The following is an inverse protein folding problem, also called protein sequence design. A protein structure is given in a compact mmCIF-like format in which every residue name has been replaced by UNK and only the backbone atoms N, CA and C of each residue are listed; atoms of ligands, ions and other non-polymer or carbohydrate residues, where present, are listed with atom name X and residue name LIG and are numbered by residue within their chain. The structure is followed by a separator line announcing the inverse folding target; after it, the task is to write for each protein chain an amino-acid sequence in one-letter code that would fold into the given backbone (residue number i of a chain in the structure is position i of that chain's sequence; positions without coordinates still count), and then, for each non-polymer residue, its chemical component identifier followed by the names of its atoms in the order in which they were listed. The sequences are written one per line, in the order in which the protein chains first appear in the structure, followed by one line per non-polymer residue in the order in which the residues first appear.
data_IF_223741388733
#
_entry.id   IF_223741388733
#
_cell.length_a   1.000
_cell.length_b   1.000
_cell.length_c   1.000
_cell.angle_alpha   90.00
_cell.angle_beta   90.00
_cell.angle_gamma   90.00
#
_symmetry.space_group_name_H-M   'P 1'
#
loop_
_entity.id
_entity.type
_entity.pdbx_description
1 polymer ?
#
# COMPACT_ATOMS: atom_id res chain seq x y z
N UNK A 1 -1.31 -4.12 26.43
CA UNK A 1 -1.08 -5.14 25.09
C UNK A 1 -0.78 -6.28 25.46
N UNK A 2 -0.78 -7.24 26.82
CA UNK A 2 -0.67 -8.06 27.81
C UNK A 2 -1.97 -8.72 27.21
N UNK A 3 -3.33 -7.65 27.86
CA UNK A 3 -4.37 -8.75 27.58
C UNK A 3 -4.88 -8.70 26.35
N UNK A 4 -4.76 -8.19 25.19
CA UNK A 4 -5.39 -8.77 23.65
C UNK A 4 -4.11 -9.56 23.59
N UNK A 5 -3.41 -9.87 23.44
CA UNK A 5 -2.19 -11.25 22.76
C UNK A 5 -3.05 -12.26 23.66
N UNK A 6 -3.36 -12.09 25.18
CA UNK A 6 -3.78 -13.35 25.64
C UNK A 6 -5.34 -13.33 25.16
N UNK A 7 -6.44 -12.38 24.84
CA UNK A 7 -7.86 -12.64 23.97
C UNK A 7 -7.57 -13.37 22.54
N UNK A 8 -6.53 -13.11 21.96
CA UNK A 8 -5.96 -13.19 20.47
C UNK A 8 -5.96 -15.06 20.40
N UNK A 9 -4.61 -15.19 21.58
CA UNK A 9 -4.01 -16.53 21.77
C UNK A 9 -5.36 -17.56 22.50
N UNK A 10 -6.16 -17.34 22.56
CA UNK A 10 -7.77 -18.05 23.17
C UNK A 10 -8.76 -18.38 21.79
N UNK A 11 -8.45 -17.17 21.41
CA UNK A 11 -9.77 -16.93 20.38
C UNK A 11 -8.90 -17.75 18.55
N UNK A 12 -7.36 -17.85 18.88
CA UNK A 12 -7.23 -18.67 18.02
C UNK A 12 -7.05 -20.15 18.26
N UNK A 13 -7.21 -20.02 19.77
CA UNK A 13 -6.77 -21.93 20.04
C UNK A 13 -5.33 -22.44 19.90
N UNK A 14 -4.27 -21.38 20.07
CA UNK A 14 -3.17 -21.71 20.21
C UNK A 14 -2.34 -21.28 21.73
N UNK A 15 -0.90 -22.48 21.79
CA UNK A 15 -0.37 -22.02 23.15
C UNK A 15 0.64 -20.33 22.69
N UNK A 16 1.13 -20.30 21.24
CA UNK A 16 1.68 -19.14 21.00
C UNK A 16 1.10 -18.56 19.32
N UNK A 17 1.86 -17.41 19.25
CA UNK A 17 1.60 -16.72 17.93
C UNK A 17 2.53 -16.83 17.34
N UNK A 18 3.13 -17.30 15.96
CA UNK A 18 4.65 -17.23 15.23
C UNK A 18 5.35 -15.98 15.10
N UNK A 19 4.48 -14.62 14.25
CA UNK A 19 4.94 -13.42 14.21
C UNK A 19 3.33 -12.83 14.44
N UNK A 20 4.25 -11.80 15.28
CA UNK A 20 2.87 -10.79 16.19
C UNK A 20 3.62 -9.57 16.13
N UNK A 21 2.42 -8.89 15.12
CA UNK A 21 2.36 -7.44 14.13
C UNK A 21 2.24 -6.33 15.39
N UNK A 22 3.46 -5.24 15.33
CA UNK A 22 2.68 -4.13 15.74
C UNK A 22 1.66 -3.24 14.59
N UNK A 23 0.73 -3.12 14.40
CA UNK A 23 -0.22 -2.78 13.75
C UNK A 23 -0.21 -1.35 12.94
N UNK A 24 -0.16 -1.29 11.58
CA UNK A 24 -0.28 0.45 11.13
C UNK A 24 0.63 1.19 11.72
N UNK A 25 2.03 0.63 11.61
CA UNK A 25 3.10 1.42 12.39
C UNK A 25 3.41 3.15 11.18
N UNK A 26 3.73 4.22 11.97
CA UNK A 26 3.79 4.84 11.32
C UNK A 26 4.41 6.19 12.57
N UNK A 27 5.13 7.26 11.90
CA UNK A 27 6.06 8.00 13.11
C UNK A 27 5.35 8.15 14.08
N UNK A 28 4.05 8.94 13.80
CA UNK A 28 3.34 9.18 15.05
C UNK A 28 3.30 8.07 16.00
N UNK A 29 2.35 6.75 15.44
CA UNK A 29 1.80 5.64 16.37
C UNK A 29 3.36 5.07 16.75
N UNK A 30 4.22 4.93 16.40
CA UNK A 30 5.75 4.77 16.87
C UNK A 30 6.25 5.47 18.28
N UNK A 31 5.96 6.57 17.85
CA UNK A 31 6.68 7.88 18.99
C UNK A 31 5.28 8.19 19.90
N UNK A 32 4.05 7.65 19.81
CA UNK A 32 3.07 8.68 20.85
C UNK A 32 2.60 7.27 21.60
N UNK A 33 3.11 6.24 20.52
CA UNK A 33 1.86 4.73 21.19
C UNK A 33 2.95 3.97 21.94
N UNK A 34 3.77 3.03 20.65
CA UNK A 34 4.84 1.85 21.07
C UNK A 34 5.96 2.49 22.31
N UNK A 35 6.89 3.66 21.61
CA UNK A 35 7.42 4.24 22.54
C UNK A 35 7.16 4.27 23.76
N UNK A 36 6.07 5.41 24.19
CA UNK A 36 5.91 6.59 25.18
C UNK A 36 5.48 4.99 25.99
N UNK A 37 4.99 4.35 26.20
CA UNK A 37 4.37 3.13 26.60
C UNK A 37 4.88 1.94 26.62
N UNK A 38 6.32 2.04 26.43
CA UNK A 38 7.32 0.81 26.58
C UNK A 38 6.86 -0.55 26.19
N UNK A 39 5.81 -0.40 24.57
CA UNK A 39 5.03 -1.78 23.83
C UNK A 39 6.20 -2.30 23.59
N UNK A 40 7.53 -1.98 23.25
CA UNK A 40 8.81 -2.83 22.80
C UNK A 40 9.15 -3.76 23.70
N UNK A 41 9.14 -3.45 25.28
CA UNK A 41 9.39 -4.46 26.62
C UNK A 41 8.69 -5.07 26.87
N UNK A 42 7.04 -4.95 26.06
CA UNK A 42 6.23 -5.69 26.76
C UNK A 42 6.31 -6.92 25.50
N UNK A 43 6.46 -6.78 24.66
CA UNK A 43 6.43 -7.45 23.56
C UNK A 43 7.96 -8.51 23.74
N UNK A 44 8.77 -7.84 23.82
CA UNK A 44 10.05 -8.49 24.49
C UNK A 44 9.93 -9.34 25.53
N UNK A 45 9.34 -9.31 26.19
CA UNK A 45 8.73 -9.95 27.39
C UNK A 45 7.88 -11.35 27.35
N UNK A 46 6.99 -10.72 26.45
CA UNK A 46 5.76 -11.87 25.95
C UNK A 46 6.74 -13.03 24.97
N UNK A 47 7.52 -12.78 24.25
CA UNK A 47 8.29 -13.30 23.29
C UNK A 47 9.47 -14.29 24.16
N UNK A 48 10.10 -13.66 25.23
CA UNK A 48 10.71 -14.53 26.11
C UNK A 48 10.27 -15.92 26.99
N UNK A 49 8.70 -15.02 27.02
CA UNK A 49 7.99 -16.01 28.17
C UNK A 49 7.29 -17.09 26.89
N UNK A 50 7.57 -16.94 25.50
CA UNK A 50 7.39 -18.54 24.23
C UNK A 50 5.96 -17.78 24.12
N UNK A 51 5.36 -16.79 24.45
CA UNK A 51 4.11 -16.45 23.57
C UNK A 51 3.74 -16.26 22.15
N UNK A 52 5.00 -15.30 21.88
CA UNK A 52 4.94 -14.92 20.68
C UNK A 52 6.26 -15.13 20.31
N UNK A 53 6.90 -16.02 18.58
CA UNK A 53 7.88 -16.29 18.52
C UNK A 53 9.13 -15.08 17.79
N UNK A 54 8.70 -14.19 17.01
CA UNK A 54 8.97 -13.51 16.24
C UNK A 54 8.25 -12.13 16.66
N UNK A 55 8.41 -11.08 16.74
CA UNK A 55 8.13 -9.91 16.68
C UNK A 55 8.57 -8.80 15.72
N UNK A 56 7.61 -8.22 14.59
CA UNK A 56 6.97 -8.15 13.63
C UNK A 56 6.39 -6.39 13.69
N UNK A 57 6.23 -5.94 12.66
CA UNK A 57 5.05 -4.29 12.16
C UNK A 57 4.81 -4.54 11.28
N UNK A 58 3.78 -4.10 10.82
CA UNK A 58 3.10 -3.60 9.51
C UNK A 58 3.13 -1.99 9.48
N UNK A 59 3.23 -1.32 8.37
CA UNK A 59 4.58 -0.31 7.82
C UNK A 59 2.81 0.60 6.82
N UNK A 60 3.13 2.00 7.15
CA UNK A 60 2.33 2.63 6.26
C UNK A 60 2.75 4.36 6.89
N UNK A 61 3.88 4.03 5.98
CA UNK A 61 4.80 5.89 6.50
C UNK A 61 5.82 5.82 5.22
N UNK A 62 6.30 7.03 5.28
CA UNK A 62 7.83 7.14 4.38
C UNK A 62 8.48 6.15 4.70
N UNK A 63 9.49 5.68 3.35
CA UNK A 63 10.46 4.49 3.82
C UNK A 63 11.65 5.00 4.43
N UNK A 64 11.32 6.33 5.05
CA UNK A 64 12.57 6.39 5.90
C UNK A 64 12.38 6.71 7.19
N UNK A 65 10.85 6.33 8.05
CA UNK A 65 10.18 6.24 9.29
C UNK A 65 10.75 4.22 9.10
N UNK A 66 10.59 4.00 8.50
CA UNK A 66 10.42 2.35 8.17
C UNK A 66 11.85 1.89 8.76
N UNK A 67 12.71 2.44 8.30
CA UNK A 67 13.82 2.14 8.16
C UNK A 67 14.84 2.81 9.77
N UNK A 68 14.31 3.65 10.45
CA UNK A 68 14.48 4.40 11.47
C UNK A 68 13.70 3.35 12.70
N UNK A 69 12.62 2.61 12.15
CA UNK A 69 11.60 1.78 12.81
C UNK A 69 12.69 0.60 13.21
N UNK A 70 13.60 -0.02 12.23
CA UNK A 70 14.41 -0.93 11.79
C UNK A 70 15.38 -0.92 13.13
N UNK A 71 15.90 -0.02 12.86
CA UNK A 71 16.99 0.69 13.59
C UNK A 71 16.96 0.46 14.86
N UNK A 72 15.59 0.34 15.59
CA UNK A 72 15.54 -0.28 17.29
C UNK A 72 16.20 -1.61 17.03
N UNK A 73 15.61 -2.30 16.27
CA UNK A 73 16.54 -3.82 16.39
C UNK A 73 15.91 -4.74 17.34
N UNK A 74 14.93 -4.46 17.24
CA UNK A 74 13.97 -5.80 18.33
C UNK A 74 13.05 -6.36 16.88
N UNK A 75 12.65 -5.51 15.83
CA UNK A 75 12.01 -6.43 14.47
C UNK A 75 12.50 -7.51 13.87
N UNK A 76 11.84 -8.44 13.54
CA UNK A 76 12.64 -9.30 12.94
C UNK A 76 11.42 -9.35 11.62
N UNK A 77 10.56 -8.57 11.42
CA UNK A 77 9.75 -9.01 9.97
C UNK A 77 9.30 -7.57 9.88
N UNK A 78 8.67 -7.41 8.51
CA UNK A 78 8.23 -6.02 8.12
C UNK A 78 7.36 -6.29 7.14
N UNK A 79 5.76 -5.98 7.29
CA UNK A 79 4.90 -5.98 6.66
C UNK A 79 4.60 -4.29 5.76
N UNK A 80 4.92 -4.49 4.60
CA UNK A 80 4.56 -3.00 3.50
C UNK A 80 4.48 -3.25 2.44
N UNK A 81 3.89 -1.91 2.15
CA UNK A 81 2.73 -2.06 0.49
C UNK A 81 4.32 -1.95 -0.18
N UNK A 82 3.93 -2.74 -1.29
CA UNK A 82 4.95 -2.98 -2.70
C UNK A 82 3.77 -3.41 -3.56
N UNK A 83 3.92 -2.96 -4.58
CA UNK A 83 3.55 -4.23 -5.96
C UNK A 83 3.73 -3.12 -7.11
N UNK A 84 3.64 -3.59 -8.66
CA UNK A 84 4.09 -2.50 -9.81
C UNK A 84 3.89 -1.36 -9.93
N UNK A 85 2.71 -0.57 -9.18
CA UNK A 85 2.45 0.61 -9.23
C UNK A 85 2.94 1.84 -8.14
N UNK A 86 3.17 0.59 -7.10
CA UNK A 86 3.52 1.32 -5.74
C UNK A 86 4.92 0.55 -5.34
N UNK A 87 6.08 1.35 -5.99
CA UNK A 87 7.60 0.95 -5.19
C UNK A 87 8.43 1.47 -4.26
N UNK A 88 7.29 2.67 -3.55
CA UNK A 88 8.16 3.59 -3.02
C UNK A 88 9.04 2.65 -1.65
N UNK A 89 8.14 1.83 -1.32
CA UNK A 89 9.28 0.92 -0.19
C UNK A 89 10.40 0.16 -0.35
N UNK A 90 10.51 -0.09 -2.21
CA UNK A 90 11.92 -0.83 -2.58
C UNK A 90 12.99 -0.97 -1.65
N UNK A 91 13.35 0.64 -1.65
CA UNK A 91 15.01 0.83 -1.03
C UNK A 91 14.46 0.74 0.65
N UNK A 92 14.06 0.68 1.44
CA UNK A 92 13.54 0.36 2.64
C UNK A 92 13.30 -1.22 3.04
N UNK A 93 12.95 -1.98 2.34
CA UNK A 93 12.86 -3.31 1.75
C UNK A 93 13.93 -4.09 1.74
N UNK A 94 15.02 -3.21 0.62
CA UNK A 94 16.32 -4.00 0.64
C UNK A 94 17.02 -3.02 1.90
N UNK A 95 17.07 -2.29 2.41
CA UNK A 95 17.66 -2.48 3.66
C UNK A 95 16.86 -2.99 5.28
N UNK A 96 15.60 -3.39 5.02
CA UNK A 96 15.36 -4.69 5.96
C UNK A 96 15.87 -5.99 5.52
N UNK A 97 16.11 -6.36 4.86
CA UNK A 97 16.89 -7.50 3.93
C UNK A 97 18.42 -7.24 4.77
N UNK A 98 18.86 -6.43 4.01
CA UNK A 98 20.16 -6.39 5.09
C UNK A 98 20.59 -6.52 6.43
N UNK A 99 19.70 -5.70 7.03
CA UNK A 99 19.42 -5.94 8.68
C UNK A 99 18.83 -7.12 8.85
N UNK A 100 18.54 -8.47 8.00
CA UNK A 100 18.24 -9.95 8.64
C UNK A 100 16.69 -9.91 8.67
N UNK A 101 16.07 -8.64 8.60
CA UNK A 101 14.47 -8.70 9.08
C UNK A 101 13.66 -10.01 7.12
N UNK A 102 12.88 -10.41 7.46
CA UNK A 102 11.93 -10.74 6.32
C UNK A 102 10.61 -9.80 6.18
N UNK A 103 10.53 -9.30 4.81
CA UNK A 103 9.96 -8.43 4.25
C UNK A 103 9.06 -9.27 3.12
N UNK A 104 7.05 -9.13 4.23
CA UNK A 104 6.04 -9.77 3.67
C UNK A 104 5.63 -8.10 3.04
N UNK A 105 4.91 -8.68 2.07
CA UNK A 105 4.26 -7.69 1.18
C UNK A 105 3.00 -7.53 0.78
N UNK A 106 1.90 -6.46 1.54
CA UNK A 106 0.87 -6.22 1.69
C UNK A 106 0.12 -5.76 0.18
N UNK A 107 -0.95 -6.05 -0.57
CA UNK A 107 -1.46 -5.16 -1.80
C UNK A 107 -0.75 -5.68 -3.25
N UNK A 108 -0.27 -7.03 -3.49
CA UNK A 108 1.06 -7.48 -4.58
C UNK A 108 0.09 -6.77 -5.66
N UNK A 109 -1.27 -7.13 -5.90
CA UNK A 109 -2.04 -6.79 -6.59
C UNK A 109 -2.80 -5.56 -6.46
N UNK A 110 -2.50 -4.69 -6.13
CA UNK A 110 -2.75 -3.59 -5.59
C UNK A 110 -4.57 -2.85 -5.23
N UNK A 111 -4.95 -4.13 -4.36
CA UNK A 111 -6.10 -4.18 -3.86
C UNK A 111 -7.06 -4.36 -4.39
N UNK A 112 -6.93 -5.03 -5.74
CA UNK A 112 -7.84 -5.43 -6.92
C UNK A 112 -7.70 -4.29 -8.04
N UNK A 113 -6.72 -3.68 -7.86
CA UNK A 113 -6.51 -2.74 -9.24
C UNK A 113 -6.22 -2.82 -10.03
N UNK A 114 -5.02 -3.71 -9.91
CA UNK A 114 -4.40 -4.58 -11.30
C UNK A 114 -5.15 -5.83 -11.83
N UNK A 115 -6.04 -6.26 -10.99
CA UNK A 115 -7.03 -7.34 -11.32
C UNK A 115 -7.82 -6.97 -12.52
N UNK A 116 -8.21 -5.41 -12.74
CA UNK A 116 -9.04 -5.15 -13.49
C UNK A 116 -8.02 -4.48 -15.23
N UNK A 117 -7.41 -4.62 -15.08
CA UNK A 117 -6.20 -3.74 -16.25
C UNK A 117 -5.71 -4.80 -17.35
N UNK A 118 -6.24 -5.00 -18.10
CA UNK A 118 -5.43 -6.03 -19.28
C UNK A 118 -4.33 -4.90 -19.96
N UNK A 119 -4.18 -3.60 -19.59
CA UNK A 119 -3.08 -3.18 -20.08
C UNK A 119 -1.63 -3.53 -19.93
N UNK A 120 -1.26 -3.68 -18.76
CA UNK A 120 0.09 -3.98 -18.63
C UNK A 120 0.01 -5.47 -18.84
N UNK A 121 -1.02 -6.47 -19.03
CA UNK A 121 -0.60 -7.94 -20.45
C UNK A 121 -0.52 -7.45 -21.39
N UNK A 122 -0.75 -6.39 -22.21
CA UNK A 122 -0.38 -6.43 -23.30
C UNK A 122 1.05 -5.66 -23.51
N UNK A 123 1.86 -5.21 -21.98
CA UNK A 123 2.80 -4.63 -22.51
C UNK A 123 4.41 -6.06 -22.16
N UNK A 124 3.76 -7.57 -22.28
CA UNK A 124 4.54 -8.57 -21.87
C UNK A 124 4.00 -9.28 -22.88
N UNK A 125 3.13 -9.17 -23.52
CA UNK A 125 2.58 -10.24 -24.78
C UNK A 125 2.20 -11.31 -23.69
N UNK A 126 1.80 -12.69 -24.70
CA UNK A 126 1.07 -13.71 -24.44
C UNK A 126 1.44 -14.70 -23.65
N UNK A 127 2.54 -14.72 -22.74
CA UNK A 127 3.50 -15.78 -22.11
C UNK A 127 2.74 -15.69 -20.80
N UNK A 128 1.37 -14.22 -20.51
CA UNK A 128 1.46 -13.66 -18.88
C UNK A 128 -0.07 -14.23 -18.90
N UNK A 129 -0.69 -15.05 -18.35
CA UNK A 129 -2.03 -15.56 -18.36
C UNK A 129 -2.70 -14.42 -18.15
N UNK A 130 -3.00 -14.12 -16.75
CA UNK A 130 -4.01 -12.71 -16.19
C UNK A 130 -2.87 -11.82 -15.54
N UNK A 131 -3.44 -10.27 -15.52
CA UNK A 131 -3.02 -9.37 -14.56
C UNK A 131 -2.76 -9.37 -13.12
N UNK A 132 -3.30 -10.20 -12.29
CA UNK A 132 -2.97 -10.96 -11.22
C UNK A 132 -1.53 -11.46 -11.32
N UNK A 133 -1.32 -12.61 -11.95
CA UNK A 133 -0.50 -13.92 -12.29
C UNK A 133 1.01 -12.53 -12.38
N UNK A 134 0.67 -11.38 -13.47
CA UNK A 134 2.10 -10.52 -13.54
C UNK A 134 2.40 -9.67 -12.40
N UNK A 135 1.11 -9.23 -11.93
CA UNK A 135 1.62 -8.64 -10.50
C UNK A 135 2.32 -8.83 -9.77
N UNK A 136 1.67 -10.30 -9.60
CA UNK A 136 2.61 -11.30 -8.22
C UNK A 136 3.81 -11.67 -8.92
N UNK A 137 3.95 -12.05 -9.42
CA UNK A 137 5.16 -12.29 -10.39
C UNK A 137 6.45 -11.55 -10.71
N UNK A 138 6.05 -10.00 -10.79
CA UNK A 138 6.79 -9.02 -10.48
C UNK A 138 6.88 -8.86 -8.83
N UNK A 139 6.44 -8.94 -8.04
CA UNK A 139 6.49 -9.02 -6.31
C UNK A 139 7.68 -10.13 -6.03
N UNK A 140 8.08 -11.20 -6.83
CA UNK A 140 8.34 -12.44 -7.01
C UNK A 140 9.66 -12.30 -7.08
N UNK A 141 10.09 -11.48 -7.94
CA UNK A 141 11.13 -10.80 -9.03
C UNK A 141 12.25 -10.06 -8.03
N UNK A 142 11.35 -9.60 -7.39
CA UNK A 142 12.40 -8.83 -5.72
C UNK A 142 12.91 -9.57 -4.86
N UNK A 143 13.86 -10.08 -5.02
CA UNK A 143 14.77 -11.13 -4.04
C UNK A 143 14.88 -10.61 -2.56
N UNK A 144 14.29 -9.26 -2.14
CA UNK A 144 13.98 -8.76 -1.12
C UNK A 144 12.85 -8.91 -0.21
N UNK A 145 11.93 -9.61 -1.08
CA UNK A 145 10.36 -10.33 -0.75
C UNK A 145 10.60 -11.36 -0.29
N UNK A 146 9.98 -11.87 1.29
CA UNK A 146 10.11 -13.36 1.69
C UNK A 146 8.96 -13.97 1.13
N UNK A 147 7.31 -13.06 1.25
CA UNK A 147 6.11 -13.29 1.29
C UNK A 147 4.98 -12.19 0.77
N UNK A 148 4.57 -12.58 -0.04
CA UNK A 148 3.16 -11.61 -0.33
C UNK A 148 1.75 -11.87 -0.32
N UNK A 149 1.20 -11.13 1.03
CA UNK A 149 -0.73 -11.49 1.40
C UNK A 149 -1.18 -10.73 0.09
N UNK A 150 -1.76 -11.94 -0.54
CA UNK A 150 -2.99 -11.73 -1.84
C UNK A 150 -4.38 -12.23 -0.99
N UNK A 151 -5.41 -11.14 -1.11
CA UNK A 151 -6.55 -11.27 -0.94
C UNK A 151 -7.66 -12.37 -2.04
N UNK A 152 -7.99 -13.12 -1.79
CA UNK A 152 -8.26 -14.62 -2.28
C UNK A 152 -10.03 -14.36 -2.13
N UNK A 153 -10.82 -14.10 -2.99
CA UNK A 153 -12.17 -14.43 -2.21
C UNK A 153 -13.20 -16.03 -3.05
N UNK A 154 -12.31 -16.20 -3.95
CA UNK A 154 -12.68 -18.09 -4.40
C UNK A 154 -11.76 -18.91 -4.53
N UNK A 155 -11.82 -20.00 -4.88
CA UNK A 155 -11.22 -21.14 -4.84
C UNK A 155 -10.18 -20.99 -6.38
N UNK A 156 -10.27 -20.30 -7.49
CA UNK A 156 -10.20 -20.41 -8.58
C UNK A 156 -8.79 -19.33 -8.50
N UNK A 157 -8.74 -17.90 -7.40
CA UNK A 157 -7.95 -16.98 -7.13
C UNK A 157 -6.89 -18.22 -6.34
N UNK A 158 -7.28 -18.82 -5.68
CA UNK A 158 -6.58 -19.42 -4.67
C UNK A 158 -5.34 -20.30 -5.69
N UNK A 159 -6.42 -21.09 -6.83
CA UNK A 159 -5.38 -22.13 -7.52
C UNK A 159 -4.56 -21.33 -8.40
N UNK A 160 -5.04 -20.51 -8.87
CA UNK A 160 -3.97 -18.63 -9.91
C UNK A 160 -2.95 -18.62 -9.05
N UNK A 161 -3.12 -17.88 -8.19
CA UNK A 161 -2.31 -17.56 -6.78
C UNK A 161 -1.02 -18.39 -6.58
N UNK A 162 -1.39 -19.64 -6.26
CA UNK A 162 -0.59 -20.43 -5.83
C UNK A 162 0.15 -21.26 -6.83
N UNK A 163 -0.43 -21.32 -8.36
CA UNK A 163 0.57 -21.75 -9.47
C UNK A 163 1.80 -20.86 -9.77
N UNK A 164 0.84 -19.23 -9.69
CA UNK A 164 2.12 -18.11 -10.08
C UNK A 164 3.06 -18.14 -8.93
N UNK A 165 2.92 -18.69 -8.12
CA UNK A 165 3.70 -18.69 -6.40
C UNK A 165 4.75 -19.68 -6.64
N UNK A 166 4.28 -20.92 -6.92
CA UNK A 166 4.86 -22.22 -7.64
C UNK A 166 6.02 -22.34 -8.49
N UNK A 167 5.77 -21.10 -9.54
CA UNK A 167 7.01 -21.26 -10.81
C UNK A 167 8.35 -20.79 -10.47
N UNK A 168 8.88 -21.97 -10.75
CA UNK A 168 10.90 -21.27 -10.42
C UNK A 168 11.18 -20.52 -10.89
N UNK A 169 10.48 -20.00 -11.75
CA UNK A 169 11.40 -18.42 -12.42
C UNK A 169 10.66 -17.34 -12.83
N UNK A 170 11.10 -16.51 -11.86
CA UNK A 170 10.80 -14.96 -11.75
C UNK A 170 10.66 -14.46 -12.97
N UNK A 171 10.22 -12.97 -13.25
CA UNK A 171 9.91 -12.48 -14.28
C UNK A 171 11.27 -12.33 -15.00
N UNK A 172 11.63 -12.33 -16.45
CA UNK A 172 13.41 -11.92 -16.53
C UNK A 172 13.73 -10.83 -16.63
N UNK A 173 14.96 -10.25 -16.54
CA UNK A 173 15.53 -8.53 -16.31
C UNK A 173 15.00 -7.94 -17.44
N UNK A 174 15.06 -9.06 -18.62
CA UNK A 174 14.05 -8.32 -19.79
C UNK A 174 12.79 -7.42 -19.87
N UNK A 175 11.75 -8.81 -19.50
CA UNK A 175 10.73 -8.73 -18.64
C UNK A 175 10.31 -7.44 -18.08
N UNK A 176 11.10 -7.26 -16.65
CA UNK A 176 11.11 -6.11 -16.04
C UNK A 176 11.72 -4.85 -16.59
N UNK A 177 12.68 -4.66 -17.13
CA UNK A 177 12.90 -3.61 -17.87
C UNK A 177 11.32 -3.61 -18.95
N UNK A 178 10.89 -4.19 -19.65
CA UNK A 178 9.87 -3.49 -20.22
C UNK A 178 8.59 -3.30 -19.40
N UNK A 179 8.20 -3.78 -18.32
CA UNK A 179 7.60 -3.34 -17.35
C UNK A 179 8.09 -2.20 -16.85
N UNK A 180 9.51 -1.45 -16.58
CA UNK A 180 9.79 -0.64 -16.16
C UNK A 180 9.52 0.51 -17.28
N UNK A 181 10.01 0.52 -18.70
CA UNK A 181 9.58 1.37 -19.64
C UNK A 181 7.93 1.73 -19.80
N UNK A 182 7.03 1.11 -19.90
CA UNK A 182 6.02 1.04 -19.80
C UNK A 182 5.16 1.48 -19.04
N UNK A 183 5.49 1.53 -17.95
CA UNK A 183 5.42 2.25 -16.55
C UNK A 183 5.69 3.75 -16.97
N UNK A 184 6.77 4.08 -17.03
CA UNK A 184 7.81 5.57 -17.24
C UNK A 184 7.13 6.18 -18.31
N UNK A 185 6.81 5.37 -19.23
CA UNK A 185 5.99 6.03 -20.70
C UNK A 185 4.97 6.85 -20.42
N UNK A 186 4.17 6.00 -19.55
CA UNK A 186 2.87 6.37 -18.81
C UNK A 186 2.86 7.17 -17.99
N UNK A 187 3.45 7.73 -16.88
CA UNK A 187 3.90 8.40 -16.29
C UNK A 187 4.51 9.73 -16.59
N UNK A 188 5.25 9.74 -17.73
CA UNK A 188 5.49 11.45 -18.72
C UNK A 188 4.39 12.05 -19.10
N UNK A 189 3.44 11.10 -19.20
CA UNK A 189 2.08 11.66 -20.19
C UNK A 189 1.30 12.46 -19.86
N UNK A 190 1.04 12.58 -17.94
CA UNK A 190 0.12 13.45 -17.54
C UNK A 190 0.46 13.17 -16.37
N UNK A 191 0.58 12.92 -15.06
CA UNK A 191 0.99 12.47 -13.83
C UNK A 191 0.59 13.96 -13.26
N UNK A 192 -0.62 13.72 -12.72
CA UNK A 192 -0.17 14.64 -11.41
C UNK A 192 1.03 14.54 -10.59
N UNK A 193 1.35 15.42 -10.13
CA UNK A 193 2.62 15.11 -9.25
C UNK A 193 2.81 15.00 -7.82
N UNK A 194 1.73 14.22 -7.47
CA UNK A 194 0.97 14.93 -6.02
C UNK A 194 1.78 13.41 -5.00
N UNK A 195 2.33 14.17 -3.99
CA UNK A 195 3.01 13.04 -2.84
C UNK A 195 2.17 12.86 -1.84
N UNK A 196 1.33 12.71 -1.90
CA UNK A 196 0.08 12.78 -0.94
C UNK A 196 0.54 13.23 0.77
N UNK A 197 1.36 14.16 0.17
CA UNK A 197 1.57 14.80 1.90
C UNK A 197 0.66 14.99 2.71
N UNK A 198 -0.15 15.77 2.27
CA UNK A 198 -1.96 16.00 2.85
C UNK A 198 -2.12 17.38 3.73
N UNK A 199 -0.73 18.32 3.32
CA UNK A 199 -0.66 19.75 3.55
C UNK A 199 -1.90 20.18 2.85
N UNK A 200 -2.86 20.00 1.66
CA UNK A 200 -4.16 20.37 1.32
C UNK A 200 -5.01 20.23 2.34
N UNK A 201 -5.09 19.16 3.19
CA UNK A 201 -6.35 19.09 4.09
C UNK A 201 -5.74 19.75 5.57
N UNK A 202 -6.60 20.45 6.68
CA UNK A 202 -8.13 19.86 6.13
C UNK A 202 -8.51 21.13 4.96
N UNK A 203 -9.40 20.58 4.13
CA UNK A 203 -9.93 21.05 3.28
C UNK A 203 -11.48 21.79 3.58
N UNK A 204 -11.76 22.97 3.78
CA UNK A 204 -12.88 23.50 3.93
C UNK A 204 -14.33 23.43 3.85
N UNK A 205 -14.10 22.55 2.51
CA UNK A 205 -15.34 21.82 2.01
C UNK A 205 -14.77 20.45 2.09
N UNK A 206 -14.19 19.93 2.86
CA UNK A 206 -13.85 18.07 2.93
C UNK A 206 -13.47 17.65 1.75
N UNK A 207 -13.28 18.64 0.64
CA UNK A 207 -12.74 17.82 -0.58
C UNK A 207 -11.59 16.54 -0.99
N UNK A 208 -11.56 15.45 -0.70
CA UNK A 208 -10.78 14.31 -1.01
C UNK A 208 -9.74 15.09 -1.58
N UNK A 209 -8.99 15.43 -1.78
CA UNK A 209 -8.04 16.27 -2.75
C UNK A 209 -6.94 14.98 -3.31
N UNK A 210 -6.15 14.79 -1.85
CA UNK A 210 -4.90 13.39 -2.43
C UNK A 210 -5.43 12.39 -2.86
N UNK A 211 -6.91 12.13 -2.65
CA UNK A 211 -7.41 10.40 -3.11
C UNK A 211 -8.15 10.70 -4.46
N UNK A 212 -8.71 11.87 -5.13
CA UNK A 212 -9.15 12.29 -6.32
C UNK A 212 -7.52 12.19 -6.95
N UNK A 213 -6.59 13.07 -6.67
CA UNK A 213 -5.46 12.98 -7.91
C UNK A 213 -4.50 11.70 -8.23
N UNK A 214 -5.06 10.54 -6.63
CA UNK A 214 -4.33 9.87 -7.37
C UNK A 214 -5.18 8.97 -8.22
N UNK A 215 -6.78 9.18 -7.83
CA UNK A 215 -7.40 8.32 -8.93
C UNK A 215 -7.76 8.80 -10.16
N UNK A 216 -7.29 10.07 -10.24
CA UNK A 216 -7.11 10.75 -11.79
C UNK A 216 -5.84 10.35 -12.47
N UNK A 217 -4.56 9.97 -11.57
CA UNK A 217 -3.35 9.07 -12.34
C UNK A 217 -3.75 8.02 -12.52
N UNK A 218 -4.66 6.93 -11.77
CA UNK A 218 -4.96 5.93 -12.13
C UNK A 218 -6.11 5.88 -13.27
N UNK A 219 -6.73 6.70 -13.17
CA UNK A 219 -7.61 7.16 -15.04
C UNK A 219 -6.64 6.91 -16.08
N UNK A 220 -5.74 8.18 -15.97
CA UNK A 220 -5.24 8.73 -17.36
C UNK A 220 -3.78 7.62 -17.32
N UNK A 221 -3.07 7.59 -16.36
CA UNK A 221 -1.50 7.08 -16.87
C UNK A 221 -1.35 5.74 -16.22
N UNK A 222 -2.92 4.91 -15.43
CA UNK A 222 -2.34 3.19 -15.64
C UNK A 222 -3.79 2.79 -16.57
N UNK A 223 -4.47 3.54 -16.88
CA UNK A 223 -5.58 3.52 -17.54
C UNK A 223 -6.68 2.69 -16.61
N UNK A 224 -6.91 2.46 -15.77
CA UNK A 224 -7.57 1.88 -14.78
C UNK A 224 -9.03 2.75 -14.45
N UNK A 225 -9.81 2.88 -15.86
CA UNK A 225 -10.86 3.39 -15.95
C UNK A 225 -11.91 3.53 -14.72
N UNK A 226 -12.72 2.46 -15.55
CA UNK A 226 -13.31 1.96 -14.59
C UNK A 226 -13.25 1.22 -12.95
N UNK A 227 -12.53 0.80 -12.88
CA UNK A 227 -11.82 0.76 -11.41
C UNK A 227 -11.85 2.49 -10.43
N UNK A 228 -11.02 3.49 -11.43
CA UNK A 228 -11.01 4.85 -10.95
C UNK A 228 -12.39 5.28 -10.52
N UNK A 229 -13.20 5.57 -11.41
CA UNK A 229 -15.03 5.79 -11.47
C UNK A 229 -15.46 4.99 -10.53
N UNK A 230 -15.49 3.73 -10.35
CA UNK A 230 -16.23 3.95 -9.16
C UNK A 230 -15.33 3.76 -7.74
N UNK A 231 -14.05 4.17 -7.37
CA UNK A 231 -13.45 4.66 -6.59
C UNK A 231 -13.85 5.82 -6.34
N UNK A 232 -13.98 7.00 -7.15
CA UNK A 232 -14.28 8.14 -7.09
C UNK A 232 -15.93 8.71 -6.44
N UNK A 233 -16.63 7.57 -7.00
CA UNK A 233 -18.33 7.21 -6.49
C UNK A 233 -18.11 7.25 -4.99
N UNK A 234 -18.02 6.25 -4.69
CA UNK A 234 -17.50 5.69 -3.51
C UNK A 234 -16.89 6.59 -2.65
N UNK A 235 -16.26 7.79 -2.59
CA UNK A 235 -16.17 9.00 -1.87
C UNK A 235 -16.83 9.68 -0.91
N UNK A 236 -17.21 9.62 0.29
CA UNK A 236 -17.89 10.16 1.30
C UNK A 236 -19.36 8.98 1.16
N UNK A 237 -19.21 7.88 0.87
CA UNK A 237 -20.08 6.66 0.99
C UNK A 237 -19.61 5.63 2.17
N UNK A 238 -20.18 5.21 3.07
CA UNK A 238 -20.11 4.29 4.16
C UNK A 238 -18.93 4.58 5.36
N UNK A 239 -18.27 3.83 5.85
CA UNK A 239 -17.47 4.17 6.84
C UNK A 239 -15.93 3.86 6.55
N UNK A 240 -14.93 5.10 6.85
CA UNK A 240 -13.51 4.67 7.20
C UNK A 240 -13.13 3.45 7.60
N UNK A 241 -11.74 3.11 7.31
CA UNK A 241 -11.39 2.42 8.32
C UNK A 241 -11.02 2.31 9.86
N UNK A 242 -11.36 3.47 9.86
CA UNK A 242 -11.45 3.99 11.42
C UNK A 242 -12.68 3.63 12.03
N UNK A 243 -13.49 3.20 11.43
CA UNK A 243 -15.35 2.90 11.83
C UNK A 243 -15.86 4.84 12.05
N UNK A 244 -15.43 5.60 11.40
CA UNK A 244 -16.20 6.36 11.36
C UNK A 244 -16.96 6.81 10.26
N UNK A 245 -18.04 7.35 10.01
CA UNK A 245 -18.78 7.91 8.82
C UNK A 245 -17.69 8.70 8.03
N UNK A 246 -18.02 8.22 6.74
CA UNK A 246 -17.07 8.80 5.49
C UNK A 246 -17.63 10.20 5.02
N UNK A 247 -17.08 11.17 5.48
CA UNK A 247 -17.85 12.78 5.39
C UNK A 247 -17.37 13.18 4.19
N UNK A 248 -15.71 12.84 3.29
CA UNK A 248 -15.43 13.28 2.53
C UNK A 248 -16.23 13.64 1.22
N UNK A 249 -15.88 14.88 0.09
CA UNK A 249 -16.40 15.04 -0.87
C UNK A 249 -15.54 14.85 -2.15
N UNK A 250 -16.45 14.91 -3.09
CA UNK A 250 -15.61 14.58 -4.92
C UNK A 250 -15.47 16.02 -4.80
N UNK A 251 -14.76 16.02 -6.07
CA UNK A 251 -14.57 17.62 -6.31
C UNK A 251 -15.51 18.52 -6.92
N UNK A 252 -16.27 17.96 -7.32
CA UNK A 252 -17.50 18.72 -7.30
C UNK A 252 -18.12 20.20 -6.08
N UNK A 253 -17.10 19.75 -5.11
CA UNK A 253 -17.35 20.40 -3.66
C UNK A 253 -16.87 21.31 -3.38
N UNK A 254 -15.87 21.74 -4.50
CA UNK A 254 -14.77 22.58 -4.17
C UNK A 254 -14.94 23.97 -4.80
N UNK A 255 -15.06 25.01 -3.73
CA UNK A 255 -15.69 26.28 -3.79
C UNK A 255 -14.43 27.17 -4.24
N UNK A 256 -13.04 26.72 -4.38
CA UNK A 256 -12.52 27.56 -5.05
C UNK A 256 -11.46 28.31 -4.42
N UNK A 257 -11.72 28.29 -2.95
CA UNK A 257 -11.07 29.22 -2.14
C UNK A 257 -9.24 29.18 -2.47
N UNK A 258 -8.33 28.39 -3.13
CA UNK A 258 -7.60 28.56 -2.89
C UNK A 258 -6.55 28.45 -1.74
N UNK A 259 -7.07 28.15 -0.83
CA UNK A 259 -6.08 27.75 0.38
C UNK A 259 -5.17 26.26 -0.19
N UNK A 260 -5.52 25.49 -0.51
CA UNK A 260 -4.91 24.53 -0.63
C UNK A 260 -3.71 24.21 -1.90
N UNK A 261 -3.82 25.15 -3.12
CA UNK A 261 -2.82 25.43 -3.36
C UNK A 261 -2.13 26.08 -3.05
N UNK A 262 -1.94 27.31 -2.10
CA UNK A 262 -1.38 27.56 -1.25
C UNK A 262 -0.04 26.62 -0.48
N UNK A 263 -0.61 25.98 0.41
CA UNK A 263 0.03 25.28 0.56
C UNK A 263 0.61 23.82 0.25
N UNK A 264 0.56 24.25 -1.17
CA UNK A 264 1.33 22.62 -1.74
C UNK A 264 2.53 22.86 -2.03
N UNK A 265 3.49 21.81 -1.66
CA UNK A 265 4.93 22.23 -1.69
C UNK A 265 5.06 21.67 -3.33
N UNK A 266 4.72 21.06 -3.96
CA UNK A 266 4.47 20.45 -5.77
C UNK A 266 3.79 21.73 -6.76
N UNK A 267 3.65 22.51 -5.85
CA UNK A 267 2.51 24.45 -6.77
C UNK A 267 1.85 23.81 -7.93
N UNK A 268 1.01 22.50 -7.62
CA UNK A 268 0.14 21.77 -8.01
C UNK A 268 -1.22 23.19 -8.04
N UNK A 269 -1.64 23.15 -9.05
CA UNK A 269 -2.99 23.96 -10.12
C UNK A 269 -4.09 22.98 -9.19
N UNK A 270 -4.44 22.78 -7.66
CA UNK A 270 -5.08 22.02 -7.20
C UNK A 270 -6.52 22.49 -8.12
N UNK A 271 -7.29 23.40 -8.06
CA UNK A 271 -8.39 23.56 -8.02
C UNK A 271 -8.67 23.42 -9.98
N UNK A 272 -7.82 23.50 -10.80
CA UNK A 272 -8.26 23.47 -12.25
C UNK A 272 -8.11 21.72 -12.58
N UNK A 273 -7.09 21.33 -11.36
CA UNK A 273 -7.19 19.86 -11.83
C UNK A 273 -8.07 18.91 -10.90
N UNK A 274 -8.83 19.51 -9.92
CA UNK A 274 -10.42 18.72 -9.40
C UNK A 274 -11.12 18.97 -9.98
N UNK A 275 -11.53 20.28 -11.13
CA UNK A 275 -12.35 20.13 -12.62
C UNK A 275 -12.30 19.04 -13.27
N UNK A 276 -11.01 18.95 -13.82
CA UNK A 276 -10.81 17.99 -14.50
C UNK A 276 -11.09 16.61 -14.34
N UNK A 277 -10.38 16.39 -13.20
CA UNK A 277 -10.81 14.93 -12.08
C UNK A 277 -12.68 14.76 -12.04
N UNK A 278 -13.10 15.95 -11.75
CA UNK A 278 -14.52 15.43 -12.17
C UNK A 278 -15.16 15.15 -13.35
N UNK A 279 -14.70 15.69 -14.08
CA UNK A 279 -15.49 15.95 -15.95
C UNK A 279 -15.04 13.96 -15.77
N UNK A 280 -14.13 13.57 -15.65
CA UNK A 280 -14.00 12.44 -16.27
C UNK A 280 -14.05 11.04 -15.39
N UNK A 281 -13.95 11.41 -13.72
CA UNK A 281 -14.13 9.99 -12.55
C UNK A 281 -15.63 10.40 -12.72
N UNK A 282 -16.56 11.41 -12.34
CA UNK A 282 -17.96 11.90 -12.16
C UNK A 282 -18.74 11.30 -13.03
#
# INVERSE_FOLDING_TARGET
YRRFLEEQLKKLKVEYIDFYHFHDLNEKRFKNTVLKHNLLKEAQKAKDEGLIKHISFSFHDKPEVMKRIIDVGIFESVLCQYNLLDRSNEKAMAYAKRKGLGVAVMGPVGGGRLAVSDILKEAIGPDVKSTPALALRFVFANKNVSLALSGMENKEMVEENARTASLSEPLSSKQLEIIENFIEKRKKKEEIPCTNCGYCQPCPENVAIPEIFKLINYYTVYGLREWARKQYQNIGVGTLESGEKDERKQADACVECGECEEKCPQKIKIMERLKEAHKVLG
#
